data_IF_219628642355
#
_entry.id   IF_219628642355
#
_cell.length_a   1.000
_cell.length_b   1.000
_cell.length_c   1.000
_cell.angle_alpha   90.00
_cell.angle_beta   90.00
_cell.angle_gamma   90.00
#
_symmetry.space_group_name_H-M   'P 1'
#
loop_
_entity.id
_entity.type
_entity.pdbx_description
1 polymer ?
#
# COMPACT_ATOMS: atom_id res chain seq x y z
N UNK A 1 60.41 -9.90 32.82
CA UNK A 1 60.37 -8.29 33.40
C UNK A 1 60.39 -8.21 32.02
N UNK A 2 58.81 -7.60 31.82
CA UNK A 2 57.93 -6.62 30.50
C UNK A 2 57.95 -5.40 31.29
N UNK A 3 58.94 -4.42 31.39
CA UNK A 3 58.97 -3.50 31.51
C UNK A 3 58.20 -2.10 30.48
N UNK A 4 56.96 -2.06 30.62
CA UNK A 4 55.86 -1.47 29.99
C UNK A 4 56.08 -0.03 30.11
N UNK A 5 56.75 0.79 29.72
CA UNK A 5 57.32 1.79 29.69
C UNK A 5 56.09 2.96 29.55
N UNK A 6 56.36 4.59 30.45
CA UNK A 6 55.37 5.33 30.48
C UNK A 6 54.49 5.34 29.07
N UNK A 7 55.21 5.54 27.65
CA UNK A 7 54.37 5.55 26.98
C UNK A 7 53.39 4.15 26.83
N UNK A 8 53.79 3.42 27.21
CA UNK A 8 52.78 2.14 26.89
C UNK A 8 51.47 2.56 28.25
N UNK A 9 51.68 3.04 29.40
CA UNK A 9 50.86 3.84 30.27
C UNK A 9 49.80 4.75 29.08
N UNK A 10 50.33 5.49 28.50
CA UNK A 10 49.51 6.91 28.03
C UNK A 10 48.86 6.01 26.53
N UNK A 11 49.66 5.25 25.91
CA UNK A 11 49.25 4.28 24.87
C UNK A 11 47.55 3.08 25.13
N UNK A 12 47.89 2.90 26.62
CA UNK A 12 46.76 2.20 26.98
C UNK A 12 45.65 3.25 27.35
N UNK A 13 45.49 4.54 28.18
CA UNK A 13 44.74 5.23 28.08
C UNK A 13 43.90 5.84 26.73
N UNK A 14 44.97 6.08 25.72
CA UNK A 14 44.46 6.74 24.71
C UNK A 14 43.22 5.91 23.95
N UNK A 15 44.12 4.10 23.88
CA UNK A 15 43.41 3.10 23.37
C UNK A 15 41.77 2.70 24.58
N UNK A 16 41.55 2.84 25.52
CA UNK A 16 40.65 2.99 26.96
C UNK A 16 39.86 3.68 26.30
N UNK A 17 40.13 5.40 26.04
CA UNK A 17 39.35 6.43 25.67
C UNK A 17 39.14 6.15 23.93
N UNK A 18 39.44 5.78 23.30
CA UNK A 18 39.00 5.67 22.04
C UNK A 18 37.93 4.77 21.49
N UNK A 19 38.20 3.72 22.47
CA UNK A 19 36.86 2.11 22.89
C UNK A 19 36.04 2.85 23.49
N UNK A 20 36.06 4.24 25.19
CA UNK A 20 34.26 4.97 25.24
C UNK A 20 33.97 5.95 24.33
N UNK A 21 34.31 6.62 23.56
CA UNK A 21 34.36 7.05 22.03
C UNK A 21 33.75 6.57 21.30
N UNK A 22 33.97 5.22 21.14
CA UNK A 22 33.32 4.31 19.51
C UNK A 22 31.99 4.13 20.66
N UNK A 23 31.97 3.40 21.81
CA UNK A 23 31.03 3.33 22.08
C UNK A 23 29.89 3.88 22.57
N UNK A 24 30.44 5.09 22.80
CA UNK A 24 29.46 6.13 22.90
C UNK A 24 29.07 6.94 21.64
N UNK A 25 29.76 6.96 20.96
CA UNK A 25 29.43 7.43 19.60
C UNK A 25 28.35 6.07 18.51
N UNK A 26 28.41 4.85 18.74
CA UNK A 26 27.58 3.90 18.83
C UNK A 26 26.33 4.28 19.06
N UNK A 27 26.18 4.14 20.63
CA UNK A 27 25.01 4.60 21.43
C UNK A 27 23.99 5.76 20.80
N UNK A 28 25.03 6.77 20.39
CA UNK A 28 24.46 8.16 19.85
C UNK A 28 23.38 8.06 18.48
N UNK A 29 24.68 6.96 18.00
CA UNK A 29 24.04 6.85 16.11
C UNK A 29 22.62 5.99 16.40
N UNK A 30 22.70 4.95 17.55
CA UNK A 30 21.17 4.79 17.89
C UNK A 30 20.76 5.12 18.51
N UNK A 31 20.31 5.92 18.96
CA UNK A 31 19.70 7.21 19.52
C UNK A 31 19.30 8.00 18.64
N UNK A 32 19.92 8.28 17.59
CA UNK A 32 19.70 9.14 15.97
C UNK A 32 18.84 7.95 15.54
N UNK A 33 19.03 6.69 15.04
CA UNK A 33 18.16 6.00 14.62
C UNK A 33 16.97 5.49 15.30
N UNK A 34 16.82 5.61 16.46
CA UNK A 34 15.49 5.72 17.06
C UNK A 34 14.89 7.32 16.82
N UNK A 35 15.54 7.78 16.13
CA UNK A 35 14.97 9.10 15.86
C UNK A 35 14.73 9.59 14.56
N UNK A 36 14.91 8.73 14.03
CA UNK A 36 15.17 8.63 12.18
C UNK A 36 14.56 7.39 11.78
N UNK A 37 13.23 6.52 12.52
CA UNK A 37 12.35 6.20 12.41
C UNK A 37 11.40 7.40 11.19
N UNK A 38 10.85 7.36 9.94
CA UNK A 38 9.95 8.22 9.61
C UNK A 38 8.99 8.14 10.52
N UNK A 39 8.47 9.44 11.43
CA UNK A 39 7.51 9.55 12.25
C UNK A 39 6.28 8.57 12.17
N UNK A 40 6.60 7.69 12.94
CA UNK A 40 5.42 6.76 13.25
C UNK A 40 4.78 7.25 14.49
N UNK A 41 3.73 8.25 14.37
CA UNK A 41 2.76 9.01 15.37
C UNK A 41 2.59 7.87 16.23
N UNK A 42 2.93 7.55 17.21
CA UNK A 42 1.94 6.30 17.73
C UNK A 42 0.58 6.47 18.50
N UNK A 43 -0.11 7.11 17.52
CA UNK A 43 -1.48 7.73 17.71
C UNK A 43 -2.20 7.10 16.59
N UNK A 44 -1.10 6.48 15.03
CA UNK A 44 -1.64 6.18 14.18
C UNK A 44 -2.22 4.72 14.19
N UNK A 45 -2.03 3.75 15.09
CA UNK A 45 -2.73 2.38 14.35
C UNK A 45 -3.67 2.77 14.42
N UNK A 46 -4.67 3.28 14.74
CA UNK A 46 -6.18 3.05 15.01
C UNK A 46 -6.34 3.84 13.35
N UNK A 47 -5.86 4.83 12.84
CA UNK A 47 -5.63 5.10 10.93
C UNK A 47 -5.13 5.16 10.23
N UNK A 48 -4.12 4.01 9.94
CA UNK A 48 -3.09 3.69 9.23
C UNK A 48 -3.76 3.09 7.54
N UNK A 49 -3.31 3.72 7.24
CA UNK A 49 -3.39 3.38 5.40
C UNK A 49 -3.34 1.64 5.13
N UNK A 50 -2.86 0.94 6.01
CA UNK A 50 -3.30 -0.33 6.02
C UNK A 50 -4.13 -0.99 6.40
N UNK A 51 -5.05 -0.32 7.22
CA UNK A 51 -6.57 -0.83 7.92
C UNK A 51 -7.64 -0.59 6.51
N UNK A 52 -7.34 0.81 6.05
CA UNK A 52 -8.10 1.07 4.89
C UNK A 52 -8.04 0.61 3.34
N UNK A 53 -6.95 -0.02 3.03
CA UNK A 53 -6.32 -1.18 2.26
C UNK A 53 -7.19 -2.34 2.70
N UNK A 54 -6.65 -3.09 3.80
CA UNK A 54 -7.47 -4.30 4.06
C UNK A 54 -8.95 -4.26 3.91
N UNK A 55 -9.49 -2.92 4.16
CA UNK A 55 -11.18 -2.96 4.15
C UNK A 55 -11.42 -2.66 3.14
N UNK A 56 -11.02 -2.02 1.81
CA UNK A 56 -11.03 -1.73 0.62
C UNK A 56 -10.92 -3.25 -0.38
N UNK A 57 -10.24 -3.99 0.39
CA UNK A 57 -9.59 -4.98 -0.32
C UNK A 57 -10.59 -6.05 0.18
N UNK A 58 -11.59 -5.90 1.11
CA UNK A 58 -12.49 -7.39 1.43
C UNK A 58 -13.58 -6.68 1.12
N UNK A 59 -14.08 -5.25 0.59
CA UNK A 59 -15.08 -4.88 -0.11
C UNK A 59 -14.92 -5.10 -0.99
N UNK A 60 -13.77 -4.95 -2.36
CA UNK A 60 -13.50 -5.43 -3.36
C UNK A 60 -13.63 -6.92 -3.39
N UNK A 61 -13.39 -7.92 -2.19
CA UNK A 61 -13.83 -9.11 -2.49
C UNK A 61 -14.95 -9.60 -2.37
N UNK A 62 -16.05 -8.76 -1.47
CA UNK A 62 -17.66 -9.18 -1.30
C UNK A 62 -17.94 -8.91 -2.33
N UNK A 63 -17.75 -7.55 -3.31
CA UNK A 63 -18.71 -6.86 -4.55
C UNK A 63 -18.13 -7.91 -5.23
N UNK A 64 -16.98 -8.37 -5.52
CA UNK A 64 -16.48 -9.18 -7.03
C UNK A 64 -17.02 -10.88 -7.16
N UNK A 65 -17.21 -11.16 -5.65
CA UNK A 65 -17.64 -12.18 -5.76
C UNK A 65 -19.36 -12.09 -6.47
N UNK A 66 -20.07 -11.70 -6.90
CA UNK A 66 -21.24 -11.80 -6.94
C UNK A 66 -21.15 -11.25 -8.89
N UNK A 67 -20.11 -10.82 -9.57
CA UNK A 67 -19.80 -10.33 -10.62
C UNK A 67 -19.98 -11.24 -11.62
N UNK A 68 -18.83 -12.64 -11.92
CA UNK A 68 -18.41 -13.41 -12.72
C UNK A 68 -19.37 -14.57 -13.43
N UNK A 69 -21.12 -14.29 -12.65
CA UNK A 69 -21.70 -15.53 -13.44
C UNK A 69 -23.09 -14.57 -13.82
N UNK A 70 -22.94 -13.60 -14.25
CA UNK A 70 -24.15 -12.50 -14.40
C UNK A 70 -24.04 -11.93 -15.71
N UNK A 71 -22.87 -11.35 -15.95
CA UNK A 71 -22.62 -10.92 -17.83
C UNK A 71 -21.49 -11.54 -18.46
N UNK A 72 -22.08 -11.57 -19.84
CA UNK A 72 -21.00 -11.61 -20.70
C UNK A 72 -20.11 -10.44 -20.51
N UNK A 73 -19.06 -10.68 -21.66
CA UNK A 73 -17.83 -10.18 -22.44
C UNK A 73 -18.32 -8.70 -23.02
N UNK A 74 -19.35 -8.80 -23.90
CA UNK A 74 -19.81 -7.74 -24.31
C UNK A 74 -20.80 -6.70 -23.47
N UNK A 75 -20.92 -7.28 -22.60
CA UNK A 75 -21.61 -6.81 -21.22
C UNK A 75 -20.66 -5.96 -19.90
N UNK A 76 -19.15 -5.98 -20.06
CA UNK A 76 -18.43 -5.73 -19.02
C UNK A 76 -18.71 -4.25 -18.61
N UNK A 77 -19.02 -3.49 -19.16
CA UNK A 77 -19.10 -2.22 -19.06
C UNK A 77 -20.32 -1.95 -17.96
N UNK A 78 -21.51 -2.79 -18.11
CA UNK A 78 -22.56 -3.12 -17.08
C UNK A 78 -21.93 -3.79 -15.93
N UNK A 79 -20.97 -4.44 -16.00
CA UNK A 79 -20.53 -5.44 -14.85
C UNK A 79 -19.76 -4.45 -14.47
N UNK A 80 -18.80 -3.58 -14.54
CA UNK A 80 -18.48 -2.26 -14.15
C UNK A 80 -18.93 -1.50 -13.56
N UNK A 81 -19.92 -0.79 -14.25
CA UNK A 81 -20.81 -0.25 -13.55
C UNK A 81 -22.11 -0.82 -12.06
N UNK A 82 -22.16 -1.75 -11.89
CA UNK A 82 -22.82 -2.84 -11.07
C UNK A 82 -21.65 -2.66 -9.82
N UNK A 83 -20.46 -3.33 -10.57
CA UNK A 83 -19.71 -2.88 -9.62
C UNK A 83 -19.13 -1.61 -8.39
N UNK A 84 -19.13 -0.97 -8.99
CA UNK A 84 -18.85 0.75 -8.83
C UNK A 84 -20.35 0.90 -7.84
N UNK A 85 -21.47 0.73 -8.37
CA UNK A 85 -22.70 0.93 -7.62
C UNK A 85 -22.77 0.10 -6.04
N UNK A 86 -22.22 -1.18 -6.15
CA UNK A 86 -22.09 -1.98 -4.98
C UNK A 86 -20.91 -1.44 -4.48
N UNK A 87 -19.96 -0.66 -4.56
CA UNK A 87 -18.74 -0.14 -3.88
C UNK A 87 -18.92 1.28 -2.91
N UNK A 88 -19.40 2.00 -3.56
CA UNK A 88 -19.90 3.47 -3.25
C UNK A 88 -20.33 3.09 -1.88
N UNK A 89 -21.61 2.22 -1.58
CA UNK A 89 -21.94 2.78 -0.22
C UNK A 89 -20.54 2.55 0.92
N UNK A 90 -19.48 1.42 0.57
CA UNK A 90 -18.54 1.27 1.32
C UNK A 90 -17.71 1.97 1.29
N UNK A 91 -17.12 2.50 0.11
CA UNK A 91 -16.01 3.29 0.15
C UNK A 91 -16.25 4.74 0.83
N UNK A 92 -18.04 5.31 0.84
CA UNK A 92 -18.49 6.26 1.80
C UNK A 92 -18.07 6.03 3.44
N UNK A 93 -18.82 4.97 3.52
CA UNK A 93 -18.63 5.05 4.69
C UNK A 93 -17.21 4.60 5.39
N UNK A 94 -15.96 4.20 4.72
CA UNK A 94 -14.74 4.60 5.25
C UNK A 94 -15.00 5.93 4.95
N UNK A 95 -14.58 6.77 4.03
CA UNK A 95 -14.50 8.45 4.26
C UNK A 95 -14.89 8.86 5.41
N UNK A 96 -16.19 8.60 5.97
CA UNK A 96 -16.92 9.17 6.63
C UNK A 96 -16.44 8.47 8.49
N UNK A 97 -16.21 7.61 8.01
CA UNK A 97 -15.39 6.64 9.74
C UNK A 97 -14.11 7.56 10.18
N UNK A 98 -13.45 8.19 9.41
CA UNK A 98 -11.92 8.67 9.30
C UNK A 98 -12.24 9.92 9.70
N UNK A 99 -13.23 10.81 9.11
CA UNK A 99 -13.04 12.33 9.32
C UNK A 99 -13.56 12.70 10.91
N UNK A 100 -14.38 11.04 11.00
CA UNK A 100 -13.90 11.61 13.05
C UNK A 100 -12.74 11.07 13.73
N UNK A 101 -11.76 10.74 13.04
CA UNK A 101 -10.41 10.67 13.44
C UNK A 101 -9.61 11.48 13.12
N UNK A 102 -9.77 12.90 13.18
CA UNK A 102 -8.90 13.69 12.33
C UNK A 102 -8.08 13.27 11.36
N UNK A 103 -8.57 12.49 10.47
CA UNK A 103 -7.61 12.15 9.01
C UNK A 103 -8.53 12.45 8.13
N UNK A 104 -8.62 12.95 7.08
CA UNK A 104 -9.14 12.75 6.14
C UNK A 104 -8.55 12.13 4.72
N UNK A 105 -9.78 10.96 4.19
CA UNK A 105 -9.50 10.30 3.51
C UNK A 105 -10.19 10.64 2.27
N UNK A 106 -9.98 10.90 1.16
CA UNK A 106 -10.30 10.95 -0.10
C UNK A 106 -9.98 9.59 -0.88
N UNK A 107 -10.77 8.85 -1.11
CA UNK A 107 -10.78 7.37 -2.18
C UNK A 107 -11.16 7.55 -3.06
N UNK A 108 -10.32 7.53 -4.53
CA UNK A 108 -10.77 7.93 -5.69
C UNK A 108 -9.95 6.31 -6.33
N UNK A 109 -11.17 6.13 -7.99
CA UNK A 109 -10.62 4.79 -8.84
C UNK A 109 -9.11 5.82 -9.54
N UNK A 110 -8.46 5.33 -9.42
CA UNK A 110 -6.73 5.52 -10.57
C UNK A 110 -6.96 4.68 -11.81
N UNK A 111 -7.48 5.29 -12.78
CA UNK A 111 -8.11 5.06 -13.61
C UNK A 111 -6.70 4.63 -14.58
N UNK A 112 -5.47 5.43 -14.24
CA UNK A 112 -3.84 5.62 -14.75
C UNK A 112 -3.51 3.94 -14.55
N UNK A 113 -3.13 3.87 -13.16
CA UNK A 113 -2.53 2.80 -12.43
C UNK A 113 -3.51 1.44 -13.08
N UNK A 114 -4.90 1.34 -12.91
CA UNK A 114 -5.67 0.45 -13.53
C UNK A 114 -4.95 0.25 -15.64
N UNK A 115 -5.08 0.82 -15.95
CA UNK A 115 -4.82 1.19 -17.69
C UNK A 115 -3.55 0.05 -17.61
N UNK A 116 -2.62 0.81 -16.51
CA UNK A 116 -1.17 0.40 -16.31
C UNK A 116 -1.16 -1.50 -15.70
N UNK A 117 -1.91 -1.47 -15.26
CA UNK A 117 -2.00 -3.09 -14.53
C UNK A 117 -2.48 -3.97 -15.69
N UNK A 118 -3.43 -3.23 -16.24
CA UNK A 118 -4.10 -4.07 -17.55
C UNK A 118 -3.19 -4.57 -18.83
N UNK A 119 -2.19 -3.40 -18.73
CA UNK A 119 -1.34 -3.60 -19.66
C UNK A 119 0.19 -4.36 -19.66
N UNK A 120 0.54 -4.15 -17.92
CA UNK A 120 1.77 -4.83 -17.70
C UNK A 120 1.73 -6.24 -16.99
N UNK A 121 0.91 -6.10 -16.36
CA UNK A 121 0.39 -7.76 -15.35
C UNK A 121 -0.44 -8.73 -16.47
N UNK A 122 -1.23 -8.20 -17.19
CA UNK A 122 -1.93 -9.53 -18.15
C UNK A 122 -1.28 -10.03 -18.84
N UNK A 123 -1.75 -11.41 -19.21
CA UNK A 123 -1.09 -12.32 -20.14
C UNK A 123 -1.22 -11.51 -21.55
N UNK A 124 -0.49 -11.77 -22.68
CA UNK A 124 -0.64 -11.01 -23.84
C UNK A 124 0.05 -12.01 -24.78
N UNK A 125 -0.66 -11.72 -26.09
CA UNK A 125 0.17 -12.69 -27.56
C UNK A 125 -0.85 -14.23 -27.62
N UNK A 126 -0.95 -14.72 -28.94
CA UNK A 126 -1.16 -15.71 -29.29
C UNK A 126 -1.75 -16.94 -28.02
N UNK A 127 -0.61 -17.15 -27.10
CA UNK A 127 -0.60 -18.09 -26.40
C UNK A 127 -1.24 -18.46 -25.06
N UNK A 128 -1.92 -17.01 -25.20
CA UNK A 128 -2.78 -16.30 -24.05
C UNK A 128 -3.94 -17.58 -23.57
N UNK A 129 -3.75 -17.91 -22.08
CA UNK A 129 -4.99 -19.10 -21.64
C UNK A 129 -6.48 -18.18 -21.30
N UNK A 130 -6.49 -16.82 -20.84
CA UNK A 130 -7.68 -16.24 -21.57
C UNK A 130 -7.50 -15.02 -22.01
N UNK A 131 -8.94 -14.18 -22.53
CA UNK A 131 -9.26 -13.39 -23.05
C UNK A 131 -8.32 -12.20 -22.76
N UNK A 132 -8.22 -10.86 -23.91
CA UNK A 132 -7.76 -9.81 -23.37
C UNK A 132 -8.33 -9.01 -22.05
N UNK A 133 -6.82 -8.25 -21.19
CA UNK A 133 -7.84 -7.12 -20.20
C UNK A 133 -8.34 -6.03 -20.56
N UNK A 134 -8.93 -5.45 -20.35
CA UNK A 134 -9.63 -3.89 -20.50
C UNK A 134 -9.55 -3.30 -18.93
N UNK A 135 -9.24 -1.90 -18.90
CA UNK A 135 -9.30 -1.40 -17.49
C UNK A 135 -10.57 -0.14 -17.97
N UNK A 136 -11.35 -0.24 -16.93
CA UNK A 136 -12.54 0.70 -17.13
C UNK A 136 -12.87 1.20 -15.45
N UNK A 137 -12.72 2.61 -16.11
CA UNK A 137 -12.86 3.22 -14.60
C UNK A 137 -12.29 2.99 -13.70
N UNK A 138 -10.77 2.68 -13.40
CA UNK A 138 -10.07 2.22 -12.12
C UNK A 138 -10.17 0.88 -12.32
N UNK A 139 -11.10 -0.18 -12.73
CA UNK A 139 -11.78 -1.47 -12.61
C UNK A 139 -11.04 -2.44 -13.79
N UNK A 140 -10.13 -3.43 -13.43
CA UNK A 140 -9.30 -3.96 -14.48
C UNK A 140 -10.20 -5.49 -14.41
N UNK A 141 -10.59 -5.95 -15.66
CA UNK A 141 -11.60 -7.04 -16.03
C UNK A 141 -10.75 -7.59 -17.27
N UNK A 142 -10.97 -9.16 -17.03
CA UNK A 142 -10.52 -10.09 -18.45
C UNK A 142 -11.66 -10.50 -18.65
N UNK A 143 -11.97 -10.98 -20.25
CA UNK A 143 -12.30 -12.24 -20.67
C UNK A 143 -12.16 -13.89 -19.94
N UNK A 144 -12.70 -14.75 -19.43
CA UNK A 144 -12.83 -15.77 -19.16
C UNK A 144 -13.91 -16.37 -19.79
N UNK A 145 -13.77 -17.44 -20.99
CA UNK A 145 -14.54 -18.29 -21.47
C UNK A 145 -15.96 -17.64 -21.31
N UNK A 146 -15.93 -16.29 -22.23
CA UNK A 146 -16.78 -15.59 -22.82
C UNK A 146 -17.79 -14.82 -21.78
N UNK A 147 -16.90 -14.75 -20.79
CA UNK A 147 -17.82 -14.23 -19.31
C UNK A 147 -17.06 -13.07 -18.50
N UNK A 148 -17.34 -11.55 -18.16
CA UNK A 148 -16.66 -10.88 -17.47
C UNK A 148 -16.08 -10.72 -16.01
N UNK A 149 -15.05 -11.47 -16.22
CA UNK A 149 -14.29 -11.56 -14.46
C UNK A 149 -13.26 -10.23 -14.51
N UNK A 150 -13.89 -9.92 -12.62
CA UNK A 150 -12.92 -8.86 -12.39
C UNK A 150 -11.46 -9.31 -11.98
N UNK A 151 -10.33 -8.51 -11.67
CA UNK A 151 -8.99 -8.90 -11.64
C UNK A 151 -8.89 -7.63 -10.54
N UNK A 152 -9.88 -6.74 -10.15
CA UNK A 152 -9.68 -5.91 -9.35
C UNK A 152 -10.05 -4.71 -9.60
N UNK A 153 -9.05 -3.31 -8.68
CA UNK A 153 -9.85 -2.30 -8.72
C UNK A 153 -8.48 -1.30 -8.15
N UNK A 154 -8.48 -0.83 -8.74
CA UNK A 154 -6.57 0.41 -8.46
C UNK A 154 -8.22 1.97 -7.88
N UNK A 155 -7.00 2.03 -7.07
CA UNK A 155 -8.05 3.61 -5.97
C UNK A 155 -6.22 4.17 -5.53
N UNK A 156 -7.05 5.34 -5.84
CA UNK A 156 -5.66 6.87 -5.33
C UNK A 156 -6.51 7.11 -4.15
N UNK A 157 -5.89 7.11 -2.86
CA UNK A 157 -5.69 7.42 -1.18
C UNK A 157 -5.14 8.32 -1.15
N UNK A 158 -5.97 9.42 -0.87
CA UNK A 158 -5.42 10.91 -0.30
C UNK A 158 -5.47 11.02 0.81
N UNK A 159 -4.60 10.84 1.66
CA UNK A 159 -4.46 10.93 3.36
C UNK A 159 -3.70 12.50 3.72
N UNK A 160 -5.24 13.06 4.19
CA UNK A 160 -4.86 14.87 4.71
C UNK A 160 -4.99 14.86 6.48
N UNK A 161 -3.76 15.15 6.93
CA UNK A 161 -3.40 15.51 8.36
C UNK A 161 -3.53 16.68 8.35
N UNK A 162 -3.31 16.81 9.27
CA UNK A 162 -3.20 18.62 10.10
C UNK A 162 -1.81 19.11 9.89
N UNK A 163 -1.10 18.33 9.35
CA UNK A 163 0.55 19.06 8.56
C UNK A 163 1.35 18.50 7.42
N UNK A 164 0.66 17.68 7.08
CA UNK A 164 0.86 16.35 5.94
C UNK A 164 -0.29 15.85 5.05
N UNK A 165 0.45 15.79 3.48
CA UNK A 165 -0.75 15.18 3.17
C UNK A 165 -0.09 14.37 2.01
N UNK A 166 -0.15 13.15 1.79
CA UNK A 166 -0.24 11.79 1.62
C UNK A 166 -0.97 11.26 0.31
N UNK A 167 -0.25 10.88 -0.22
CA UNK A 167 -1.00 10.07 -1.83
C UNK A 167 -0.14 8.84 -2.02
N UNK A 168 -1.51 7.91 -2.17
CA UNK A 168 -0.56 6.65 -2.55
C UNK A 168 -1.81 5.62 -3.67
N UNK A 169 -1.23 5.16 -4.31
CA UNK A 169 -2.07 3.93 -5.23
C UNK A 169 -1.87 2.87 -4.37
N UNK A 170 -3.27 2.09 -4.91
CA UNK A 170 -3.40 1.11 -4.05
C UNK A 170 -4.42 0.15 -5.46
N UNK A 171 -3.58 -0.96 -5.54
CA UNK A 171 -4.86 -2.00 -6.40
C UNK A 171 -5.26 -3.03 -5.43
N UNK A 172 -6.34 -3.56 -5.40
CA UNK A 172 -7.27 -4.08 -4.78
C UNK A 172 -7.65 -5.37 -5.54
N UNK A 173 -7.73 -6.70 -4.89
CA UNK A 173 -7.32 -7.68 -6.12
C UNK A 173 -8.36 -8.44 -5.70
N UNK A 174 -9.12 -8.68 -4.46
CA UNK A 174 -9.79 -9.50 -3.86
C UNK A 174 -9.37 -10.73 -3.95
N UNK A 175 -8.33 -10.92 -3.60
CA UNK A 175 -7.73 -12.18 -3.30
C UNK A 175 -7.07 -12.47 -2.39
N UNK A 176 -7.10 -13.59 -1.31
CA UNK A 176 -6.75 -13.51 -0.04
C UNK A 176 -5.95 -14.64 -0.43
#
# INVERSE_FOLDING_TARGET
MTDLTPDARGQLVLLAAAVIAFALATGALAYLQVGSHPDIDPRSEEGSPERIVGALDRSVHDATASVPEQYDWDERESAVGELEDDLEPRVETLRVSELERSVVHEIAYDETDAATWAADDCPSGPDRQFGDCEAIGGIVVQERAGGTHVLGVSFEIRSTSERVTHETSVRATGQQ
#
